data_IF_912672971897
#
_entry.id   IF_912672971897
#
_cell.length_a   1.000
_cell.length_b   1.000
_cell.length_c   1.000
_cell.angle_alpha   90.00
_cell.angle_beta   90.00
_cell.angle_gamma   90.00
#
_symmetry.space_group_name_H-M   'P 1'
#
loop_
_entity.id
_entity.type
_entity.pdbx_description
1 polymer ?
#
# COMPACT_ATOMS: atom_id res chain seq x y z
N UNK A 1 -26.68 -25.05 -1.82
CA UNK A 1 -25.98 -23.84 -1.73
C UNK A 1 -24.97 -24.16 -1.43
N UNK A 2 -23.53 -24.56 -2.06
CA UNK A 2 -21.98 -24.69 -1.49
C UNK A 2 -21.46 -23.61 -1.40
N UNK A 3 -20.39 -23.48 -0.57
CA UNK A 3 -20.34 -22.31 0.04
C UNK A 3 -18.88 -22.04 -1.21
N UNK A 4 -18.52 -20.65 -1.96
CA UNK A 4 -17.82 -20.96 -2.82
C UNK A 4 -16.30 -20.54 -1.45
N UNK A 5 -15.65 -21.46 -1.31
CA UNK A 5 -14.41 -21.90 -0.76
C UNK A 5 -13.32 -21.44 -2.15
N UNK A 6 -12.61 -20.54 -1.50
CA UNK A 6 -11.10 -20.24 -2.60
C UNK A 6 -10.86 -18.95 -2.95
N UNK A 7 -11.96 -18.36 -2.54
CA UNK A 7 -11.46 -16.76 -2.98
C UNK A 7 -10.79 -15.86 -1.80
N UNK A 8 -10.47 -16.35 -0.67
CA UNK A 8 -9.99 -15.20 0.23
C UNK A 8 -8.46 -15.46 0.59
N UNK A 9 -8.05 -14.51 0.47
CA UNK A 9 -6.32 -14.11 0.91
C UNK A 9 -6.46 -14.49 2.23
N UNK A 10 -5.71 -15.17 2.91
CA UNK A 10 -4.94 -16.08 4.19
C UNK A 10 -4.63 -14.78 4.43
N UNK A 11 -5.22 -14.32 5.86
CA UNK A 11 -3.92 -12.89 6.29
C UNK A 11 -3.05 -13.37 6.78
N UNK A 12 -1.96 -13.40 5.68
CA UNK A 12 -1.03 -14.17 5.44
C UNK A 12 0.12 -12.82 6.07
N UNK A 13 1.48 -13.74 6.78
CA UNK A 13 2.61 -12.71 7.31
C UNK A 13 2.73 -11.98 5.99
N UNK A 14 3.29 -10.30 5.69
CA UNK A 14 3.88 -10.12 4.95
C UNK A 14 4.89 -10.78 4.35
N UNK A 15 4.88 -11.25 3.15
CA UNK A 15 5.73 -11.59 1.99
C UNK A 15 7.07 -11.18 2.16
N UNK A 16 8.24 -12.43 2.20
CA UNK A 16 9.69 -11.85 2.67
C UNK A 16 10.36 -10.25 2.02
N UNK A 17 9.55 -9.53 0.98
CA UNK A 17 9.66 -8.48 0.57
C UNK A 17 9.36 -7.18 1.21
N UNK A 18 8.44 -7.00 2.10
CA UNK A 18 7.72 -6.56 2.76
C UNK A 18 8.68 -6.25 4.02
N UNK A 19 10.05 -5.78 3.61
CA UNK A 19 10.96 -5.68 4.97
C UNK A 19 12.01 -4.46 5.16
N UNK A 20 12.57 -4.48 6.10
CA UNK A 20 13.33 -3.15 6.10
C UNK A 20 13.64 -2.18 5.36
N UNK A 21 14.70 -3.26 4.08
CA UNK A 21 15.77 -2.86 2.84
C UNK A 21 14.84 -2.42 2.42
N UNK A 22 13.38 -2.75 2.07
CA UNK A 22 12.56 -1.93 0.81
C UNK A 22 11.56 -0.94 1.42
N UNK A 23 11.34 -1.26 2.93
CA UNK A 23 10.40 0.46 3.41
C UNK A 23 11.62 1.54 3.76
N UNK A 24 13.22 0.90 3.82
CA UNK A 24 14.41 1.82 3.81
C UNK A 24 14.63 3.06 2.33
N UNK A 25 14.55 1.81 1.95
CA UNK A 25 14.55 2.88 -0.19
C UNK A 25 13.55 3.41 -0.23
N UNK A 26 12.30 2.89 -0.07
CA UNK A 26 11.06 4.12 -0.65
C UNK A 26 10.94 5.01 0.37
N UNK A 27 11.28 5.30 1.33
CA UNK A 27 11.19 5.86 2.72
C UNK A 27 12.24 6.95 2.22
N UNK A 28 13.29 6.95 1.80
CA UNK A 28 14.64 7.41 1.44
C UNK A 28 14.11 8.42 0.04
N UNK A 29 13.42 7.65 -0.96
CA UNK A 29 13.11 8.28 -1.96
C UNK A 29 12.21 9.09 -1.58
N UNK A 30 10.83 8.71 -1.12
CA UNK A 30 9.73 9.82 -0.80
C UNK A 30 10.36 10.81 0.23
N UNK A 31 11.06 11.16 0.98
CA UNK A 31 11.17 11.67 1.34
C UNK A 31 12.39 12.76 1.33
N UNK A 32 13.42 12.39 0.37
CA UNK A 32 14.54 12.57 -0.40
C UNK A 32 15.80 12.89 0.78
N UNK A 33 15.71 11.97 1.64
CA UNK A 33 16.85 11.45 2.42
C UNK A 33 17.92 10.54 2.70
N UNK A 34 18.48 10.48 1.57
CA UNK A 34 19.11 9.32 1.77
C UNK A 34 19.77 8.79 2.36
N UNK A 35 20.30 9.31 3.67
CA UNK A 35 20.72 8.67 4.99
C UNK A 35 19.31 8.05 5.93
N UNK A 36 18.56 8.27 5.68
CA UNK A 36 17.36 7.28 6.57
C UNK A 36 17.43 6.25 6.96
N UNK A 37 17.26 5.88 8.05
CA UNK A 37 17.77 4.51 8.55
C UNK A 37 16.19 3.99 9.04
N UNK A 38 15.95 3.08 9.39
CA UNK A 38 14.87 2.21 9.71
C UNK A 38 15.64 1.87 11.37
N UNK A 39 15.16 2.23 12.43
CA UNK A 39 15.39 1.57 13.65
C UNK A 39 14.66 -0.04 13.63
N UNK A 40 13.43 0.45 13.79
CA UNK A 40 12.01 -0.67 14.05
C UNK A 40 10.94 -0.57 12.95
N UNK A 41 10.54 -1.32 12.55
CA UNK A 41 8.78 -1.54 12.08
C UNK A 41 8.20 -2.48 12.94
N UNK A 42 6.74 -2.54 12.21
CA UNK A 42 5.84 -3.41 12.72
C UNK A 42 5.24 -3.21 11.58
N UNK A 43 4.40 -4.54 11.28
CA UNK A 43 3.25 -5.09 9.59
C UNK A 43 2.10 -5.49 10.24
N UNK A 44 1.42 -5.21 9.84
CA UNK A 44 -0.23 -5.85 10.42
C UNK A 44 -0.65 -5.95 9.58
N UNK A 45 -1.92 -7.37 9.43
CA UNK A 45 -3.31 -6.92 8.20
C UNK A 45 -3.57 -5.56 8.31
N UNK A 46 -3.60 -4.63 7.41
CA UNK A 46 -4.83 -3.32 7.73
C UNK A 46 -6.40 -3.37 8.01
N UNK A 47 -6.81 -4.36 7.67
CA UNK A 47 -8.47 -4.79 7.63
C UNK A 47 -8.49 -6.09 7.68
N UNK A 48 -9.95 -6.75 8.04
CA UNK A 48 -10.13 -8.05 8.64
C UNK A 48 -10.24 -8.91 7.48
N UNK A 49 -10.24 -10.15 7.64
CA UNK A 49 -10.06 -11.63 6.69
C UNK A 49 -11.08 -11.36 5.82
N UNK A 50 -10.99 -11.41 4.32
CA UNK A 50 -11.90 -11.08 3.68
C UNK A 50 -12.59 -10.03 3.32
N UNK A 51 -11.74 -8.37 3.45
CA UNK A 51 -11.84 -7.26 3.66
C UNK A 51 -11.61 -6.46 2.25
N UNK A 52 -9.92 -7.40 2.27
CA UNK A 52 -9.22 -7.01 1.32
C UNK A 52 -8.92 -7.73 -0.07
N UNK A 53 -10.82 -7.42 -0.76
CA UNK A 53 -11.13 -8.31 -1.97
C UNK A 53 -10.02 -7.91 -3.48
N UNK A 54 -9.40 -6.78 -3.43
CA UNK A 54 -9.02 -6.38 -4.90
C UNK A 54 -7.37 -6.10 -4.40
N UNK A 55 -6.73 -6.75 -3.13
CA UNK A 55 -5.96 -6.53 -2.69
C UNK A 55 -5.03 -6.43 -1.49
N UNK A 56 -4.00 -6.87 -1.39
CA UNK A 56 -3.48 -7.41 0.35
C UNK A 56 -3.33 -5.92 0.86
N UNK A 57 -3.38 -5.63 2.12
CA UNK A 57 -3.61 -4.17 2.04
C UNK A 57 -2.62 -4.82 4.02
N UNK A 58 -1.42 -3.48 3.97
CA UNK A 58 -0.54 -3.83 5.71
C UNK A 58 -0.70 -2.04 5.90
N UNK A 59 -0.82 -2.41 7.15
CA UNK A 59 -0.47 -1.25 8.53
C UNK A 59 1.01 -1.17 8.64
N UNK A 60 1.35 -0.30 8.23
CA UNK A 60 2.65 -0.27 8.42
C UNK A 60 3.27 0.76 9.67
N UNK A 61 3.81 0.37 10.46
CA UNK A 61 4.81 1.18 11.35
C UNK A 61 6.24 1.54 11.22
N UNK A 62 6.98 2.70 11.26
CA UNK A 62 7.71 2.96 10.90
C UNK A 62 8.56 3.52 11.98
N UNK A 63 9.39 2.93 12.27
CA UNK A 63 10.53 4.46 13.53
C UNK A 63 11.92 4.49 12.92
N UNK A 64 12.21 5.98 12.40
CA UNK A 64 13.22 6.36 11.62
C UNK A 64 14.75 6.94 12.82
N UNK A 65 15.91 6.87 11.53
CA UNK A 65 16.65 7.28 12.56
C UNK A 65 16.73 9.09 12.91
N UNK A 66 15.64 9.44 12.66
CA UNK A 66 15.67 11.04 12.35
C UNK A 66 14.59 11.00 13.55
N UNK A 67 14.36 10.10 14.60
CA UNK A 67 13.49 9.65 15.85
C UNK A 67 11.61 10.19 15.29
N UNK A 68 11.55 10.62 14.07
CA UNK A 68 10.16 10.17 13.54
C UNK A 68 9.21 9.10 13.51
N UNK A 69 8.28 9.06 13.67
CA UNK A 69 7.31 7.51 13.49
C UNK A 69 6.27 8.15 12.54
N UNK A 70 6.35 7.28 11.32
CA UNK A 70 5.40 6.53 10.02
C UNK A 70 4.71 5.95 10.33
N UNK A 71 3.27 6.27 9.92
CA UNK A 71 1.87 5.11 9.23
C UNK A 71 1.80 4.97 7.82
N UNK A 72 1.97 3.76 7.76
CA UNK A 72 1.87 3.70 6.12
C UNK A 72 0.40 2.58 5.68
N UNK A 73 -0.04 2.77 5.00
CA UNK A 73 -0.73 1.95 4.12
C UNK A 73 0.00 1.00 2.73
N UNK A 74 0.45 0.16 2.92
CA UNK A 74 1.10 -0.72 1.75
C UNK A 74 -0.04 -1.12 1.19
N UNK A 75 -0.06 -1.51 -0.41
CA UNK A 75 -1.16 -1.82 -0.86
C UNK A 75 -0.37 -3.15 -1.89
N UNK A 76 -0.88 -4.48 -1.77
CA UNK A 76 -0.14 -5.44 -2.68
C UNK A 76 -0.93 -5.74 -3.57
N UNK A 77 -1.12 -5.95 -5.10
CA UNK A 77 -1.71 -6.70 -6.35
C UNK A 77 -2.09 -7.63 -5.81
N UNK A 78 -3.47 -8.86 -6.19
CA UNK A 78 -3.51 -9.66 -5.82
C UNK A 78 -2.85 -10.97 -6.70
N UNK A 79 -2.26 -11.64 -5.96
CA UNK A 79 -1.23 -12.23 -6.86
C UNK A 79 -1.95 -13.80 -7.43
N UNK A 80 -2.75 -14.34 -6.40
CA UNK A 80 -3.13 -15.65 -6.59
C UNK A 80 -5.06 -15.49 -6.85
N UNK A 81 -5.59 -16.46 -7.54
CA UNK A 81 -7.19 -16.77 -7.52
C UNK A 81 -7.84 -16.30 -9.03
N UNK A 82 -8.85 -16.33 -9.40
CA UNK A 82 -9.38 -16.77 -10.32
C UNK A 82 -9.64 -14.75 -10.66
N UNK A 83 -9.80 -13.94 -9.34
CA UNK A 83 -10.43 -12.58 -9.11
C UNK A 83 -9.25 -11.80 -9.66
N UNK A 84 -8.08 -12.51 -9.32
CA UNK A 84 -6.56 -11.82 -9.36
C UNK A 84 -6.19 -11.57 -10.79
N UNK A 85 -6.13 -12.62 -11.79
CA UNK A 85 -6.49 -12.54 -13.02
C UNK A 85 -7.09 -11.22 -13.63
N UNK A 86 -8.15 -11.43 -13.13
CA UNK A 86 -9.43 -10.16 -13.87
C UNK A 86 -8.71 -8.68 -12.89
N UNK A 87 -8.44 -8.60 -11.97
CA UNK A 87 -8.32 -6.98 -11.43
C UNK A 87 -6.66 -6.61 -12.12
N UNK A 88 -6.15 -7.79 -12.74
CA UNK A 88 -4.47 -7.70 -13.15
C UNK A 88 -4.76 -7.16 -14.66
N UNK A 89 -5.59 -7.90 -15.06
CA UNK A 89 -5.66 -7.36 -16.37
C UNK A 89 -6.42 -6.20 -16.72
N UNK A 90 -6.64 -5.65 -15.79
CA UNK A 90 -7.20 -4.00 -15.35
C UNK A 90 -7.05 -3.75 -15.33
N UNK A 91 -6.78 -1.76 -15.53
CA UNK A 91 -6.13 -0.65 -15.51
C UNK A 91 -6.22 -0.13 -13.96
N UNK A 92 -6.86 -0.66 -13.04
CA UNK A 92 -7.59 -0.46 -11.62
C UNK A 92 -6.49 0.09 -10.82
N UNK A 93 -5.37 -0.88 -10.51
CA UNK A 93 -3.83 -0.64 -9.91
C UNK A 93 -3.57 0.69 -10.27
N UNK A 94 -3.05 0.69 -11.56
CA UNK A 94 -2.21 1.41 -12.43
C UNK A 94 -3.15 3.04 -12.03
N UNK A 95 -4.53 2.97 -12.58
CA UNK A 95 -5.32 4.35 -11.72
C UNK A 95 -4.98 4.96 -10.79
N UNK A 96 -5.61 3.79 -9.91
CA UNK A 96 -5.10 4.69 -8.48
C UNK A 96 -4.11 4.79 -8.26
N UNK A 97 -2.99 4.50 -8.74
CA UNK A 97 -0.94 4.65 -8.35
C UNK A 97 -1.42 6.66 -9.17
N UNK A 98 -1.78 6.32 -10.57
CA UNK A 98 -1.71 7.94 -10.82
C UNK A 98 -3.25 8.60 -10.15
N UNK A 99 -4.00 8.09 -9.34
CA UNK A 99 -4.92 9.33 -8.69
C UNK A 99 -4.01 9.77 -7.64
N UNK A 100 -3.86 9.30 -6.94
CA UNK A 100 -2.74 9.55 -6.07
C UNK A 100 -1.39 10.31 -6.13
N UNK A 101 -0.58 9.89 -7.04
CA UNK A 101 0.40 10.41 -7.15
C UNK A 101 0.42 12.09 -8.46
N UNK A 102 -0.57 12.20 -8.78
CA UNK A 102 -1.24 12.80 -9.79
C UNK A 102 -2.38 13.66 -9.63
N UNK A 103 -3.17 12.88 -9.99
CA UNK A 103 -4.77 13.16 -10.16
C UNK A 103 -5.08 14.50 -8.94
N UNK A 104 -5.10 13.69 -7.83
CA UNK A 104 -5.58 14.43 -6.62
C UNK A 104 -4.65 15.38 -5.88
N UNK A 105 -3.63 15.42 -6.98
CA UNK A 105 -2.16 16.96 -5.87
C UNK A 105 -3.07 17.90 -7.42
N UNK A 106 -3.88 17.79 -9.04
CA UNK A 106 -4.20 18.37 -9.24
C UNK A 106 -5.32 19.10 -9.55
N UNK A 107 -6.45 17.94 -8.94
CA UNK A 107 -7.57 18.44 -7.96
C UNK A 107 -7.50 19.44 -7.08
N UNK A 108 -6.48 19.73 -6.33
CA UNK A 108 -5.89 20.41 -5.06
C UNK A 108 -5.60 21.08 -5.53
N UNK A 109 -4.92 21.71 -6.58
CA UNK A 109 -4.50 22.78 -7.49
C UNK A 109 -4.99 23.60 -7.94
N UNK A 110 -6.63 23.16 -8.31
CA UNK A 110 -7.44 24.03 -8.94
C UNK A 110 -8.45 23.84 -8.50
N UNK A 111 -8.85 23.43 -7.10
CA UNK A 111 -9.68 24.23 -6.28
C UNK A 111 -8.99 24.91 -5.29
N UNK A 112 -7.78 25.09 -4.74
CA UNK A 112 -6.90 25.99 -4.56
C UNK A 112 -7.23 27.68 -4.61
N UNK A 113 -7.10 27.21 -6.06
CA UNK A 113 -7.19 28.28 -7.22
C UNK A 113 -8.42 29.22 -7.67
N UNK A 114 -9.78 28.42 -7.11
CA UNK A 114 -11.23 28.50 -7.51
C UNK A 114 -12.07 28.79 -6.02
N UNK A 115 -10.93 28.77 -4.76
CA UNK A 115 -11.67 29.39 -3.64
C UNK A 115 -11.06 30.80 -3.78
N UNK A 116 -11.51 32.46 -3.42
CA UNK A 116 -10.97 33.08 -3.05
C UNK A 116 -10.33 33.72 -1.60
#
# INVERSE_FOLDING_TARGET
MAPVLDAYSTGSVPESWLNKKFLENALQEAYKQPKLKIIEYDVKAAVGKGENYCSDLYRVSVHSSDGKMSRLIVKEELKEGKFAKIVNDSTAFCREIQMYSTTAVQLFNILDKAVP
#
